data_IF_712655418441
#
_entry.id   IF_712655418441
#
_cell.length_a   1.000
_cell.length_b   1.000
_cell.length_c   1.000
_cell.angle_alpha   90.00
_cell.angle_beta   90.00
_cell.angle_gamma   90.00
#
_symmetry.space_group_name_H-M   'P 1'
#
loop_
_entity.id
_entity.type
_entity.pdbx_description
1 polymer ?
#
# COMPACT_ATOMS: atom_id res chain seq x y z
N UNK A 1 5.82 -14.45 13.70
CA UNK A 1 6.02 -15.18 12.56
C UNK A 1 7.48 -15.72 13.30
N UNK A 2 7.60 -17.59 13.04
CA UNK A 2 8.79 -17.98 13.06
C UNK A 2 10.16 -17.85 12.79
N UNK A 3 11.26 -17.39 13.56
CA UNK A 3 12.40 -17.15 13.22
C UNK A 3 12.77 -18.04 11.51
N UNK A 4 13.07 -18.72 11.37
CA UNK A 4 12.84 -19.34 9.60
C UNK A 4 12.38 -18.99 9.00
N UNK A 5 10.59 -18.57 9.02
CA UNK A 5 10.20 -18.28 8.09
C UNK A 5 10.30 -17.07 7.81
N UNK A 6 10.95 -15.79 8.70
CA UNK A 6 10.83 -14.63 8.82
C UNK A 6 12.28 -14.59 7.33
N UNK A 7 13.23 -15.64 7.17
CA UNK A 7 14.16 -15.43 7.27
C UNK A 7 13.95 -15.34 5.39
N UNK A 8 12.78 -16.65 5.16
CA UNK A 8 12.72 -16.55 3.53
C UNK A 8 11.86 -15.85 3.12
N UNK A 9 10.85 -15.21 3.97
CA UNK A 9 10.12 -13.94 4.18
C UNK A 9 10.41 -12.47 3.65
N UNK A 10 11.67 -12.25 3.86
CA UNK A 10 12.91 -11.02 4.29
C UNK A 10 13.78 -11.70 2.41
N UNK A 11 13.65 -12.79 2.18
CA UNK A 11 14.60 -13.01 0.85
C UNK A 11 13.41 -12.90 -0.24
N UNK A 12 12.18 -13.18 -0.35
CA UNK A 12 11.14 -12.50 -0.95
C UNK A 12 10.78 -11.24 -0.55
N UNK A 13 10.51 -10.53 -0.03
CA UNK A 13 10.45 -9.07 0.59
C UNK A 13 11.89 -8.52 -0.49
N UNK A 14 12.84 -8.93 -0.34
CA UNK A 14 14.26 -8.71 -1.45
C UNK A 14 13.70 -8.34 -2.71
N UNK A 15 13.48 -9.32 -2.84
CA UNK A 15 13.16 -9.77 -4.51
C UNK A 15 11.95 -8.80 -5.16
N UNK A 16 11.05 -8.75 -4.22
CA UNK A 16 9.55 -7.53 -4.41
C UNK A 16 11.03 -6.24 -4.84
N UNK A 17 11.42 -5.83 -3.51
CA UNK A 17 12.36 -4.45 -3.34
C UNK A 17 12.68 -4.47 -5.05
N UNK A 18 13.54 -5.29 -5.09
CA UNK A 18 14.17 -5.40 -6.39
C UNK A 18 13.09 -4.94 -7.40
N UNK A 19 11.95 -5.50 -8.04
CA UNK A 19 11.11 -5.39 -9.05
C UNK A 19 10.64 -4.08 -9.21
N UNK A 20 9.99 -3.71 -7.95
CA UNK A 20 9.29 -2.13 -7.70
C UNK A 20 10.66 -1.25 -8.02
N UNK A 21 11.89 -1.20 -7.94
CA UNK A 21 12.42 -0.69 -8.03
C UNK A 21 13.05 -0.44 -9.58
N UNK A 22 13.12 -1.72 -10.58
CA UNK A 22 12.70 -1.78 -11.40
C UNK A 22 12.08 -0.94 -12.80
N UNK A 23 10.70 -0.73 -11.61
CA UNK A 23 9.42 0.01 -12.06
C UNK A 23 9.16 1.10 -11.57
N UNK A 24 10.90 1.55 -11.43
CA UNK A 24 10.40 3.29 -10.78
C UNK A 24 9.86 3.49 -9.68
N UNK A 25 9.80 2.23 -8.54
CA UNK A 25 8.98 2.66 -7.01
C UNK A 25 10.30 2.52 -6.13
N UNK A 26 10.96 3.46 -5.47
CA UNK A 26 11.88 3.36 -4.78
C UNK A 26 11.44 2.86 -3.43
N UNK A 27 11.45 2.00 -2.89
CA UNK A 27 11.11 1.59 -1.50
C UNK A 27 12.41 1.99 0.13
N UNK A 28 13.86 2.87 -0.30
CA UNK A 28 14.26 3.22 0.00
C UNK A 28 13.83 5.04 0.72
N UNK A 29 13.25 5.50 -0.60
CA UNK A 29 13.24 6.69 -0.48
C UNK A 29 11.86 7.16 -0.14
N UNK A 30 11.51 8.09 0.63
CA UNK A 30 10.23 8.49 1.12
C UNK A 30 10.16 9.78 0.14
N UNK A 31 11.05 10.49 0.15
CA UNK A 31 10.96 11.71 -0.73
C UNK A 31 10.25 11.85 -2.04
N UNK A 32 10.17 11.26 -2.36
CA UNK A 32 9.23 11.39 -3.49
C UNK A 32 8.40 11.51 -3.13
N UNK A 33 6.88 10.22 -2.19
CA UNK A 33 5.61 11.24 -1.80
C UNK A 33 5.60 12.35 -0.66
N UNK A 34 6.75 12.29 -0.10
CA UNK A 34 6.95 13.84 1.07
C UNK A 34 6.70 14.74 -0.37
N UNK A 35 7.43 15.37 -1.36
CA UNK A 35 7.39 16.32 -2.53
C UNK A 35 6.32 15.98 -3.29
N UNK A 36 5.22 15.12 -3.33
CA UNK A 36 3.70 15.07 -4.13
C UNK A 36 3.32 15.57 -3.12
N UNK A 37 3.03 15.26 -1.57
CA UNK A 37 2.05 15.52 -0.80
C UNK A 37 2.45 17.35 -0.58
N UNK A 38 3.45 17.52 -0.76
CA UNK A 38 4.11 19.23 -0.66
C UNK A 38 3.24 19.58 -2.13
N UNK A 39 3.47 19.29 -3.30
CA UNK A 39 2.74 19.75 -4.67
C UNK A 39 1.49 19.52 -4.62
N UNK A 40 0.81 18.49 -3.50
CA UNK A 40 -0.75 18.58 -4.23
C UNK A 40 -1.19 19.71 -3.34
N UNK A 41 -0.63 20.00 -2.00
CA UNK A 41 -1.15 21.33 -1.08
C UNK A 41 -0.77 22.05 -1.68
N UNK A 42 -0.55 22.35 -2.85
CA UNK A 42 -0.08 24.11 -3.40
C UNK A 42 -1.41 23.56 -4.39
N UNK A 43 -1.21 22.87 -5.66
CA UNK A 43 -1.58 22.76 -6.39
C UNK A 43 -2.75 22.38 -6.36
N UNK A 44 -3.34 21.35 -5.75
CA UNK A 44 -4.68 20.98 -5.31
C UNK A 44 -4.74 19.72 -6.33
N UNK A 45 -3.89 19.39 -7.38
CA UNK A 45 -4.59 18.29 -7.73
C UNK A 45 -3.72 16.56 -8.06
N UNK A 46 -3.19 16.71 -7.00
CA UNK A 46 -2.85 15.30 -6.23
C UNK A 46 -3.44 15.26 -4.79
N UNK A 47 -4.22 14.28 -4.66
CA UNK A 47 -4.88 13.25 -2.96
C UNK A 47 -3.92 12.43 -2.62
N UNK A 48 -3.71 12.28 -1.35
CA UNK A 48 -3.31 11.41 -0.14
C UNK A 48 -4.19 10.66 0.41
N UNK A 49 -3.96 9.51 0.22
CA UNK A 49 -5.09 8.42 0.80
C UNK A 49 -4.34 7.31 1.70
N UNK A 50 -4.74 7.35 2.55
CA UNK A 50 -3.82 6.29 3.68
C UNK A 50 -4.99 5.14 4.06
N UNK A 51 -4.73 4.34 4.49
CA UNK A 51 -5.61 2.91 5.09
C UNK A 51 -5.47 2.94 6.04
N UNK A 52 -6.78 1.90 6.78
CA UNK A 52 -6.94 1.61 7.83
C UNK A 52 -6.29 -0.28 7.85
N UNK A 53 -5.19 -0.24 8.63
CA UNK A 53 -4.68 -1.79 8.90
C UNK A 53 -4.54 -1.93 7.86
N UNK A 54 -3.82 -1.67 6.78
CA UNK A 54 -3.28 -1.93 5.42
C UNK A 54 -2.79 -2.89 5.20
N UNK A 55 -1.68 -3.39 6.33
CA UNK A 55 -0.77 -4.82 6.59
C UNK A 55 -1.76 -6.08 6.86
N UNK A 56 -2.56 -5.51 7.53
CA UNK A 56 -3.77 -6.82 8.24
C UNK A 56 -5.02 -7.07 7.36
N UNK A 57 -4.94 -6.40 6.21
CA UNK A 57 -6.31 -6.35 5.88
C UNK A 57 -5.63 -7.14 4.27
N UNK A 58 -4.48 -6.92 3.94
CA UNK A 58 -3.84 -8.38 2.35
C UNK A 58 -4.45 -9.35 2.39
N UNK A 59 -5.84 -9.92 1.74
CA UNK A 59 -6.17 -10.84 1.88
C UNK A 59 -5.65 -11.98 0.91
N UNK A 60 -5.57 -13.13 0.90
CA UNK A 60 -4.84 -14.11 -0.29
C UNK A 60 -5.74 -14.52 -1.35
N UNK A 61 -7.24 -13.35 -1.52
CA UNK A 61 -7.83 -13.87 -2.65
C UNK A 61 -7.25 -12.82 -3.28
N UNK A 62 -7.03 -11.34 -2.90
CA UNK A 62 -6.09 -10.50 -3.94
C UNK A 62 -5.04 -10.67 -4.37
N UNK A 63 -4.52 -11.33 -3.33
CA UNK A 63 -3.16 -11.82 -3.96
C UNK A 63 -3.16 -13.19 -5.29
N UNK A 64 -3.82 -14.20 -4.79
CA UNK A 64 -4.12 -15.10 -6.05
C UNK A 64 -4.67 -14.08 -7.12
N UNK A 65 -5.32 -13.41 -7.43
CA UNK A 65 -5.96 -12.37 -8.42
C UNK A 65 -4.93 -11.79 -9.03
N UNK A 66 -4.12 -11.11 -8.08
CA UNK A 66 -2.64 -10.37 -8.90
C UNK A 66 -1.52 -10.51 -8.64
N UNK A 67 -1.09 -11.87 -7.86
CA UNK A 67 0.07 -12.09 -8.65
C UNK A 67 0.03 -13.39 -9.33
N UNK A 68 1.32 -13.63 -10.19
CA UNK A 68 1.95 -14.37 -10.50
C UNK A 68 1.57 -16.34 -10.11
N UNK A 69 1.35 -16.99 -10.43
CA UNK A 69 0.89 -18.28 -9.64
C UNK A 69 2.69 -18.77 -8.56
N UNK A 70 3.41 -19.03 -9.60
CA UNK A 70 4.79 -19.03 -8.36
C UNK A 70 5.39 -17.97 -7.11
N UNK A 71 4.99 -16.83 -7.78
CA UNK A 71 4.89 -15.79 -6.48
C UNK A 71 3.86 -16.40 -4.98
N UNK A 72 2.87 -16.21 -5.76
CA UNK A 72 1.80 -17.04 -4.75
C UNK A 72 1.82 -18.34 -3.79
N UNK A 73 2.60 -19.18 -4.68
CA UNK A 73 3.51 -20.38 -3.96
C UNK A 73 4.42 -20.21 -2.91
N UNK A 74 5.25 -19.31 -3.40
CA UNK A 74 6.34 -19.08 -2.43
C UNK A 74 5.96 -18.64 -1.26
N UNK A 75 4.91 -17.29 -1.69
CA UNK A 75 4.78 -16.69 -0.14
C UNK A 75 3.76 -17.55 0.57
N UNK A 76 2.83 -18.49 0.22
CA UNK A 76 2.23 -19.50 0.92
C UNK A 76 2.87 -20.51 1.71
N UNK A 77 4.27 -20.98 1.33
CA UNK A 77 5.30 -21.97 1.27
C UNK A 77 6.00 -21.26 3.39
N UNK A 78 5.60 -19.94 2.67
CA UNK A 78 6.34 -19.37 3.94
C UNK A 78 5.71 -18.05 5.10
N UNK A 79 4.26 -18.25 5.07
CA UNK A 79 3.37 -17.70 5.67
C UNK A 79 3.05 -18.33 7.05
N UNK A 80 2.62 -17.90 8.03
CA UNK A 80 1.74 -18.54 9.21
C UNK A 80 0.43 -18.74 8.77
N UNK A 81 -0.05 -20.08 8.71
CA UNK A 81 -1.25 -20.24 8.12
C UNK A 81 -2.37 -20.09 9.37
N UNK A 82 -2.10 -20.21 10.37
CA UNK A 82 -2.58 -20.47 11.32
C UNK A 82 -2.18 -19.83 12.68
N UNK A 83 -2.97 -19.14 13.74
CA UNK A 83 -3.03 -18.67 14.99
C UNK A 83 -3.78 -19.20 15.83
N UNK A 84 -2.74 -19.49 17.17
CA UNK A 84 -3.07 -20.57 18.68
C UNK A 84 -3.64 -18.85 18.96
N UNK A 85 -5.02 -18.80 19.50
CA UNK A 85 -5.67 -18.23 20.32
C UNK A 85 -5.50 -17.88 21.90
N UNK A 86 -5.70 -16.88 22.51
CA UNK A 86 -5.22 -17.17 24.35
C UNK A 86 -6.25 -18.45 25.17
N UNK A 87 -7.19 -18.80 24.06
CA UNK A 87 -8.33 -19.75 24.84
C UNK A 87 -8.13 -21.17 24.43
N UNK A 88 -6.84 -21.05 23.74
CA UNK A 88 -6.09 -23.00 23.03
C UNK A 88 -6.74 -22.82 21.91
N UNK A 89 -7.82 -22.31 21.25
CA UNK A 89 -8.09 -22.34 19.91
C UNK A 89 -7.04 -21.92 18.37
N UNK A 90 -7.15 -22.68 17.63
CA UNK A 90 -6.61 -22.16 16.55
C UNK A 90 -7.34 -21.80 15.16
N UNK A 91 -6.89 -20.79 14.95
CA UNK A 91 -7.87 -19.80 13.60
C UNK A 91 -7.32 -19.80 12.70
N UNK A 92 -7.47 -20.13 11.19
CA UNK A 92 -6.94 -20.27 10.20
C UNK A 92 -6.77 -18.53 9.22
N UNK A 93 -5.79 -18.46 9.32
CA UNK A 93 -5.38 -16.78 8.49
C UNK A 93 -6.14 -16.62 7.18
N UNK A 94 -7.05 -15.98 6.47
CA UNK A 94 -7.15 -15.43 5.42
C UNK A 94 -6.27 -14.38 4.63
N UNK A 95 -5.95 -14.12 5.62
CA UNK A 95 -4.84 -12.75 5.14
C UNK A 95 -3.38 -13.68 4.63
N UNK A 96 -2.51 -12.83 4.16
CA UNK A 96 -1.06 -13.47 3.45
C UNK A 96 -0.36 -12.96 4.04
N UNK A 97 -0.48 -12.09 4.72
CA UNK A 97 0.52 -11.32 6.10
C UNK A 97 -0.22 -10.78 6.97
N UNK A 98 0.49 -10.54 8.06
CA UNK A 98 0.41 -9.42 8.93
C UNK A 98 1.36 -8.53 9.20
N UNK A 99 1.24 -7.59 10.28
CA UNK A 99 2.29 -6.71 10.48
C UNK A 99 3.78 -6.93 10.97
N UNK A 100 4.97 -7.20 10.74
CA UNK A 100 6.11 -7.95 11.64
C UNK A 100 6.39 -8.89 10.47
N UNK A 101 5.39 -9.72 9.40
CA UNK A 101 6.03 -10.23 8.19
C UNK A 101 6.94 -9.79 7.36
N UNK A 102 8.41 -10.53 6.83
CA UNK A 102 9.04 -9.67 6.13
C UNK A 102 8.92 -9.50 4.64
N UNK A 103 7.98 -9.19 3.69
CA UNK A 103 7.57 -9.17 3.12
C UNK A 103 6.21 -8.22 2.86
N UNK A 104 5.63 -8.10 3.56
CA UNK A 104 4.40 -7.06 4.06
C UNK A 104 4.32 -5.83 3.22
N UNK A 105 5.54 -4.97 3.52
CA UNK A 105 5.84 -3.52 2.73
C UNK A 105 5.55 -3.41 1.69
N UNK A 106 6.57 -4.13 1.00
CA UNK A 106 6.92 -4.25 -0.51
C UNK A 106 5.33 -5.09 -1.15
N UNK A 107 4.70 -6.09 -0.82
CA UNK A 107 3.80 -6.61 -0.97
C UNK A 107 2.35 -5.49 -1.60
N UNK A 108 2.33 -5.17 -0.23
CA UNK A 108 1.32 -4.31 0.38
C UNK A 108 1.33 -2.88 -0.96
N UNK A 109 2.63 -2.29 -1.20
CA UNK A 109 3.03 -1.50 -2.15
C UNK A 109 2.84 -1.48 -3.46
N UNK A 110 3.25 -3.08 -3.83
CA UNK A 110 2.96 -3.61 -5.28
C UNK A 110 1.27 -3.85 -5.25
N UNK A 111 0.68 -4.11 -4.25
CA UNK A 111 -1.01 -4.08 -4.56
C UNK A 111 -1.33 -3.23 -4.46
N UNK A 112 -1.54 -1.84 -3.80
CA UNK A 112 -1.81 -0.48 -3.90
C UNK A 112 -1.48 0.49 -5.54
N UNK A 113 -0.18 0.21 -6.00
CA UNK A 113 0.32 0.20 -6.95
C UNK A 113 -0.61 0.13 -8.09
N UNK A 114 -0.70 -1.03 -7.66
CA UNK A 114 -1.29 -1.94 -9.18
C UNK A 114 -3.14 -1.35 -9.19
N UNK A 115 -3.44 -1.03 -8.03
CA UNK A 115 -4.81 -0.93 -7.74
C UNK A 115 -4.85 0.67 -8.70
N UNK A 116 -3.79 1.68 -7.85
CA UNK A 116 -4.14 2.43 -8.39
C UNK A 116 -3.94 3.19 -9.94
N UNK A 117 -2.81 2.42 -10.05
CA UNK A 117 -2.26 2.06 -11.83
C UNK A 117 -3.28 1.91 -12.44
N UNK A 118 -4.58 1.01 -12.41
CA UNK A 118 -5.32 0.38 -12.97
C UNK A 118 -6.56 1.20 -13.15
N UNK A 119 -6.77 1.94 -12.07
CA UNK A 119 -7.97 3.27 -11.68
C UNK A 119 -7.51 4.81 -13.13
N UNK A 120 -6.24 4.63 -12.57
CA UNK A 120 -5.84 5.94 -13.75
C UNK A 120 -5.82 5.56 -15.30
N UNK A 121 -5.61 3.89 -15.69
CA UNK A 121 -6.02 3.78 -16.96
C UNK A 121 -7.09 3.50 -17.28
N UNK A 122 -8.10 3.44 -16.31
CA UNK A 122 -9.36 2.85 -16.80
C UNK A 122 -10.46 4.10 -17.08
N UNK A 123 -10.08 5.01 -16.64
CA UNK A 123 -10.56 6.66 -16.05
C UNK A 123 -9.95 7.53 -17.19
N UNK A 124 -8.40 7.18 -18.04
CA UNK A 124 -7.90 7.54 -18.86
C UNK A 124 -7.31 8.90 -18.35
N UNK A 125 -7.24 9.05 -16.96
CA UNK A 125 -7.02 10.39 -16.24
C UNK A 125 -5.71 10.99 -17.11
N UNK A 126 -5.55 12.44 -17.07
CA UNK A 126 -4.98 13.19 -17.56
C UNK A 126 -3.67 13.19 -17.26
N UNK A 127 -4.02 13.63 -15.35
CA UNK A 127 -2.63 13.30 -14.69
C UNK A 127 -2.26 12.08 -13.99
N UNK A 128 -1.53 11.12 -15.03
CA UNK A 128 -1.12 9.69 -14.46
C UNK A 128 -0.30 9.43 -13.28
N UNK A 129 -0.04 10.11 -12.14
CA UNK A 129 0.82 10.71 -11.61
C UNK A 129 0.34 9.23 -10.67
N UNK A 130 1.25 8.28 -9.91
CA UNK A 130 1.20 7.19 -9.21
C UNK A 130 1.89 7.14 -8.27
N UNK A 131 1.89 7.37 -7.45
CA UNK A 131 3.39 7.33 -6.07
C UNK A 131 2.36 6.18 -4.79
N UNK A 132 3.63 5.03 -4.60
CA UNK A 132 3.06 4.64 -3.31
C UNK A 132 4.09 3.96 -2.58
N UNK A 133 3.84 4.20 -1.62
CA UNK A 133 5.15 3.93 -0.04
C UNK A 133 4.19 2.86 1.00
N UNK A 134 4.57 1.97 0.77
CA UNK A 134 3.51 0.92 2.17
C UNK A 134 2.09 1.76 2.07
N UNK A 135 1.62 1.91 2.66
CA UNK A 135 -0.01 2.10 2.64
C UNK A 135 -0.18 3.74 2.51
N UNK A 136 0.80 4.46 1.88
CA UNK A 136 0.67 5.69 1.96
C UNK A 136 0.80 5.85 0.40
N UNK A 137 -0.55 6.69 0.32
CA UNK A 137 -0.89 6.30 -1.50
C UNK A 137 -1.15 7.98 -2.14
N UNK A 138 -0.42 8.02 -3.31
CA UNK A 138 -0.70 9.23 -3.76
C UNK A 138 -1.68 9.41 -5.26
N UNK A 139 -2.42 9.92 -5.70
CA UNK A 139 -3.03 9.67 -7.04
C UNK A 139 -3.40 10.89 -7.26
N UNK A 140 -3.89 11.15 -8.44
CA UNK A 140 -4.27 12.68 -9.30
C UNK A 140 -5.79 12.69 -8.35
N UNK A 141 -6.21 13.95 -7.93
CA UNK A 141 -7.19 14.43 -7.66
C UNK A 141 -8.69 13.88 -8.36
N UNK A 142 -8.31 13.46 -9.60
CA UNK A 142 -8.93 12.70 -10.70
C UNK A 142 -9.49 11.70 -10.82
N UNK A 143 -8.34 10.57 -9.93
CA UNK A 143 -8.70 9.13 -9.99
C UNK A 143 -8.99 8.71 -8.19
N UNK A 144 -8.92 9.72 -7.14
CA UNK A 144 -8.72 9.44 -5.72
C UNK A 144 -10.28 9.01 -5.44
N UNK A 145 -11.42 9.46 -6.22
CA UNK A 145 -12.69 8.50 -5.41
C UNK A 145 -12.54 7.30 -5.97
N UNK A 146 -12.52 7.65 -7.43
CA UNK A 146 -12.51 5.73 -8.04
C UNK A 146 -11.84 4.78 -7.41
N UNK A 147 -10.72 5.38 -7.31
CA UNK A 147 -9.61 4.18 -6.26
C UNK A 147 -10.15 3.88 -4.91
N UNK A 148 -10.78 5.17 -4.25
CA UNK A 148 -11.60 4.56 -2.62
C UNK A 148 -12.48 3.80 -2.84
N UNK A 149 -13.21 3.58 -3.70
CA UNK A 149 -14.60 2.67 -4.16
C UNK A 149 -14.04 1.40 -4.78
N UNK A 150 -12.98 1.11 -5.58
CA UNK A 150 -12.08 0.16 -5.96
C UNK A 150 -11.39 -0.38 -4.84
N UNK A 151 -10.50 0.30 -3.61
CA UNK A 151 -9.96 -0.32 -3.01
C UNK A 151 -11.12 -0.74 -1.68
N UNK A 152 -12.19 0.00 -1.50
CA UNK A 152 -13.60 -0.80 -0.76
C UNK A 152 -13.94 -2.51 -1.32
N UNK A 153 -14.16 -2.10 -2.66
CA UNK A 153 -14.31 -3.33 -3.01
C UNK A 153 -13.47 -4.26 -3.21
N UNK A 154 -12.21 -4.49 -2.74
CA UNK A 154 -11.04 -5.14 -2.55
C UNK A 154 -11.04 -5.51 -1.05
N UNK A 155 -12.00 -5.36 0.09
CA UNK A 155 -11.83 -5.81 1.16
C UNK A 155 -10.88 -4.25 2.25
N UNK A 156 -9.83 -3.47 1.83
CA UNK A 156 -9.54 -2.30 2.22
C UNK A 156 -10.55 -0.86 2.67
N UNK A 157 -10.12 -0.84 3.68
CA UNK A 157 -11.23 0.92 4.41
C UNK A 157 -9.96 1.60 4.11
N UNK A 158 -9.99 2.82 4.04
CA UNK A 158 -9.84 4.20 4.01
C UNK A 158 -9.87 4.80 5.25
N UNK A 159 -8.92 5.55 5.71
CA UNK A 159 -8.56 6.59 7.07
C UNK A 159 -9.15 7.50 6.25
N UNK A 160 -10.61 8.10 6.85
CA UNK A 160 -11.36 8.83 6.80
C UNK A 160 -10.66 9.97 7.02
N UNK A 161 -9.52 10.34 8.36
CA UNK A 161 -9.20 11.24 9.07
C UNK A 161 -7.52 11.49 8.95
N UNK A 162 -6.85 10.44 8.02
CA UNK A 162 -5.48 10.97 7.28
C UNK A 162 -5.94 10.88 5.58
N UNK A 163 -7.02 10.41 5.07
CA UNK A 163 -7.47 10.74 3.80
C UNK A 163 -7.48 11.84 2.74
N UNK A 164 -7.09 12.70 2.12
CA UNK A 164 -7.28 14.36 1.57
C UNK A 164 -7.16 14.09 0.18
N UNK A 165 -8.37 14.45 -0.17
CA UNK A 165 -8.62 14.55 -1.45
C UNK A 165 -8.95 15.74 -1.97
N UNK A 166 -10.16 16.73 -1.16
CA UNK A 166 -9.80 18.47 -1.34
C UNK A 166 -9.21 18.94 -0.23
N UNK A 167 -9.49 20.12 -0.64
CA UNK A 167 -8.82 21.37 -0.17
C UNK A 167 -7.44 21.63 -0.02
N UNK A 168 -6.36 22.24 0.80
CA UNK A 168 -4.68 22.27 0.92
C UNK A 168 -3.84 21.52 1.70
N UNK A 169 -4.60 20.74 2.25
CA UNK A 169 -4.12 20.25 3.08
C UNK A 169 -3.71 18.86 2.13
N UNK A 170 -2.52 17.87 2.79
CA UNK A 170 -2.15 16.76 2.31
C UNK A 170 -0.84 16.15 3.49
N UNK A 171 -0.71 14.85 3.59
CA UNK A 171 0.08 14.16 4.27
C UNK A 171 0.75 12.87 3.42
N UNK A 172 1.40 12.66 3.87
CA UNK A 172 2.67 11.37 3.29
C UNK A 172 3.87 11.33 4.14
N UNK A 173 4.14 9.63 4.19
CA UNK A 173 5.13 9.54 5.42
C UNK A 173 5.66 10.37 5.75
N UNK A 174 5.10 10.66 6.92
CA UNK A 174 4.76 11.40 8.17
C UNK A 174 5.60 13.03 7.87
N UNK A 175 4.86 13.34 6.67
CA UNK A 175 5.17 15.00 6.69
C UNK A 175 3.83 15.54 6.56
N UNK A 176 3.50 16.38 6.78
CA UNK A 176 2.01 17.25 6.90
C UNK A 176 2.09 18.67 6.06
N UNK A 177 1.35 19.39 5.20
CA UNK A 177 1.58 19.92 4.35
C UNK A 177 0.25 20.75 4.04
N UNK A 178 0.52 22.07 4.41
CA UNK A 178 -0.45 23.15 4.51
C UNK A 178 -0.27 24.44 3.35
N UNK A 179 -1.17 24.42 2.11
CA UNK A 179 -0.95 25.28 1.26
C UNK A 179 0.81 25.59 0.70
N UNK A 180 1.80 24.47 1.12
CA UNK A 180 3.39 24.28 0.26
C UNK A 180 3.82 24.60 1.44
N UNK A 181 3.21 24.51 2.86
CA UNK A 181 4.07 24.90 4.05
C UNK A 181 4.13 23.48 4.80
N UNK A 182 5.52 23.21 5.08
CA UNK A 182 5.30 22.07 6.19
C UNK A 182 4.95 22.14 7.58
N UNK A 183 4.10 21.78 8.13
CA UNK A 183 3.17 22.01 9.28
C UNK A 183 3.52 20.64 10.28
N UNK A 184 4.35 19.58 10.04
CA UNK A 184 4.47 18.41 10.53
C UNK A 184 4.63 19.06 11.85
N UNK A 185 4.29 17.95 13.18
CA UNK A 185 4.34 18.39 14.31
C UNK A 185 5.71 18.06 14.71
#
# INVERSE_FOLDING_TARGET
>A
EPELNMMFQRGIGKLLKRKLLRAGIDLSDQTRNQSLAFHGSVMGNLATIDLEAASDSVSLEICRQLLPPDWMEAMELVRCKYVELPNGSSHKLHKISSMGNGFTFELETLVFWALAKAVCDEIDCVDKTVAVYGDDIIVSTEAAHRLIEVLRACGFRTNHEKTFVDGPFRESCGKHFFRGRDVTP
#
